data_IF_809220715594
#
_entry.id   IF_809220715594
#
_cell.length_a   1.000
_cell.length_b   1.000
_cell.length_c   1.000
_cell.angle_alpha   90.00
_cell.angle_beta   90.00
_cell.angle_gamma   90.00
#
_symmetry.space_group_name_H-M   'P 1'
#
loop_
_entity.id
_entity.type
_entity.pdbx_description
1 polymer ?
#
# COMPACT_ATOMS: atom_id res chain seq x y z
N UNK A 1 -15.07 -3.54 15.93
CA UNK A 1 -15.38 -2.02 15.93
C UNK A 1 -16.04 -2.31 14.63
N UNK A 2 -17.29 -2.03 14.55
CA UNK A 2 -18.21 -1.40 13.82
C UNK A 2 -17.91 -0.42 12.97
N UNK A 3 -16.93 0.02 11.80
CA UNK A 3 -17.27 1.80 11.35
C UNK A 3 -18.61 1.98 10.56
N UNK A 4 -19.22 3.27 11.22
CA UNK A 4 -20.61 3.33 10.62
C UNK A 4 -20.34 3.69 9.59
N UNK A 5 -21.72 3.64 8.31
CA UNK A 5 -21.71 4.10 7.70
C UNK A 5 -21.27 5.97 7.85
N UNK A 6 -21.88 6.70 8.86
CA UNK A 6 -22.06 8.02 9.23
C UNK A 6 -20.62 8.54 9.47
N UNK A 7 -19.67 7.74 9.85
CA UNK A 7 -18.01 7.55 10.15
C UNK A 7 -17.07 7.61 8.90
N UNK A 8 -17.49 6.73 8.01
CA UNK A 8 -16.98 7.10 6.44
C UNK A 8 -16.93 8.24 6.20
N UNK A 9 -18.19 8.59 5.76
CA UNK A 9 -18.30 9.53 5.22
C UNK A 9 -17.83 10.89 5.51
N UNK A 10 -17.76 11.20 6.79
CA UNK A 10 -16.89 11.86 7.72
C UNK A 10 -15.78 12.30 7.39
N UNK A 11 -14.64 10.51 7.28
CA UNK A 11 -13.62 11.01 6.99
C UNK A 11 -13.21 11.08 5.58
N UNK A 12 -13.80 10.70 4.43
CA UNK A 12 -14.22 11.21 3.18
C UNK A 12 -14.27 12.62 3.19
N UNK A 13 -15.61 13.22 3.75
CA UNK A 13 -15.24 15.01 4.08
C UNK A 13 -14.20 15.71 3.93
N UNK A 14 -14.16 15.06 5.69
CA UNK A 14 -12.57 15.44 5.60
C UNK A 14 -11.37 15.38 4.72
N UNK A 15 -10.93 14.58 4.32
CA UNK A 15 -10.04 14.12 3.46
C UNK A 15 -10.58 15.24 2.09
N UNK A 16 -11.60 15.71 1.85
CA UNK A 16 -11.90 16.54 0.59
C UNK A 16 -11.30 18.18 1.00
N UNK A 17 -11.08 18.58 2.33
CA UNK A 17 -10.89 19.55 2.86
C UNK A 17 -9.09 19.34 2.60
N UNK A 18 -8.48 18.38 2.90
CA UNK A 18 -7.16 17.98 3.21
C UNK A 18 -6.10 19.07 1.83
N UNK A 19 -6.63 18.38 0.99
CA UNK A 19 -6.04 18.64 -0.62
C UNK A 19 -4.24 18.14 -0.91
N UNK A 20 -4.75 16.54 -0.50
CA UNK A 20 -3.31 15.32 -0.50
C UNK A 20 -2.63 15.94 -1.28
N UNK A 21 -1.53 16.13 -1.29
CA UNK A 21 -0.06 16.06 -2.48
C UNK A 21 -0.39 14.08 -2.34
N UNK A 22 -0.06 13.65 -3.42
CA UNK A 22 0.34 12.22 -3.70
C UNK A 22 0.97 12.08 -4.75
N UNK A 23 1.89 11.58 -3.91
CA UNK A 23 3.84 11.26 -5.07
C UNK A 23 3.13 9.80 -5.38
N UNK A 24 3.33 9.12 -6.84
CA UNK A 24 3.13 7.85 -7.06
C UNK A 24 4.27 7.26 -7.77
N UNK A 25 4.90 6.61 -7.28
CA UNK A 25 5.78 5.01 -8.70
C UNK A 25 5.62 4.18 -8.89
N UNK A 26 4.63 4.01 -10.29
CA UNK A 26 3.87 2.90 -10.51
C UNK A 26 4.09 3.38 -12.47
N UNK A 27 4.08 2.01 -13.16
CA UNK A 27 3.78 2.07 -14.16
C UNK A 27 2.67 3.13 -15.11
N UNK A 28 2.93 3.54 -16.44
CA UNK A 28 2.11 4.39 -16.58
C UNK A 28 0.65 4.10 -17.05
N UNK A 29 0.06 3.07 -17.07
CA UNK A 29 -0.87 2.13 -17.21
C UNK A 29 -1.71 2.83 -15.97
N UNK A 30 -1.02 2.35 -14.99
CA UNK A 30 -1.95 2.55 -13.49
C UNK A 30 -1.60 3.81 -13.20
N UNK A 31 -0.60 4.65 -13.35
CA UNK A 31 -1.20 6.14 -13.36
C UNK A 31 -2.00 7.09 -13.84
N UNK A 32 -2.55 6.35 -14.96
CA UNK A 32 -3.84 7.14 -15.54
C UNK A 32 -5.22 7.31 -14.53
N UNK A 33 -5.31 5.52 -14.11
CA UNK A 33 -6.51 5.28 -13.68
C UNK A 33 -6.13 6.05 -11.78
N UNK A 34 -5.39 6.24 -11.02
CA UNK A 34 -4.77 6.60 -10.15
C UNK A 34 -5.07 8.51 -10.20
N UNK A 35 -4.47 8.88 -11.18
CA UNK A 35 -4.87 9.91 -11.57
C UNK A 35 -6.12 10.66 -11.48
N UNK A 36 -7.11 9.82 -11.95
CA UNK A 36 -8.58 10.13 -12.05
C UNK A 36 -9.40 9.65 -10.79
N UNK A 37 -8.75 8.62 -10.05
CA UNK A 37 -9.33 8.65 -8.73
C UNK A 37 -8.89 9.88 -8.02
N UNK A 38 -7.63 10.12 -7.58
CA UNK A 38 -7.03 11.01 -6.74
C UNK A 38 -7.84 12.24 -6.90
N UNK A 39 -7.84 12.90 -8.13
CA UNK A 39 -8.23 14.07 -8.45
C UNK A 39 -9.96 13.76 -7.99
N UNK A 40 -10.84 13.19 -8.49
CA UNK A 40 -12.16 13.01 -7.84
C UNK A 40 -12.29 13.37 -6.09
N UNK A 41 -11.10 12.38 -5.62
CA UNK A 41 -11.07 12.82 -3.84
C UNK A 41 -11.07 14.18 -3.75
N UNK A 42 -10.70 15.46 -4.85
CA UNK A 42 -9.52 16.57 -4.52
C UNK A 42 -8.31 16.41 -4.44
N UNK A 43 -7.53 15.65 -4.31
CA UNK A 43 -6.20 15.16 -4.03
C UNK A 43 -5.42 15.81 -5.57
N UNK A 44 -4.19 16.46 -5.20
CA UNK A 44 -3.06 16.81 -6.25
C UNK A 44 -2.36 15.19 -6.66
N UNK A 45 -2.52 14.93 -7.61
CA UNK A 45 -1.39 13.62 -8.32
C UNK A 45 -0.15 14.32 -8.75
N UNK A 46 0.79 13.39 -8.23
CA UNK A 46 2.13 13.78 -8.96
C UNK A 46 2.72 12.56 -9.26
N UNK A 47 3.64 12.43 -9.95
CA UNK A 47 4.42 11.67 -10.66
C UNK A 47 6.10 12.10 -10.94
N UNK A 48 6.52 10.85 -11.28
CA UNK A 48 8.12 11.22 -11.96
C UNK A 48 8.14 12.48 -13.49
N UNK A 49 7.47 12.53 -13.78
CA UNK A 49 7.62 12.77 -15.62
C UNK A 49 6.14 14.42 -15.23
N UNK A 50 6.13 14.09 -13.90
CA UNK A 50 5.02 15.06 -14.20
C UNK A 50 5.55 16.38 -13.92
N UNK A 51 4.67 17.75 -14.17
CA UNK A 51 5.16 18.94 -13.72
C UNK A 51 5.36 19.75 -12.72
N UNK A 52 4.66 19.16 -11.43
CA UNK A 52 4.60 19.31 -10.26
C UNK A 52 6.04 19.14 -9.87
N UNK A 53 7.03 19.54 -9.20
CA UNK A 53 8.00 19.52 -8.91
C UNK A 53 7.87 19.26 -7.09
N UNK A 54 8.47 18.22 -6.41
CA UNK A 54 8.55 18.13 -5.03
C UNK A 54 8.92 19.74 -4.06
N UNK A 55 9.72 20.17 -5.28
CA UNK A 55 9.91 21.72 -4.20
C UNK A 55 9.00 22.87 -4.06
N UNK A 56 7.81 22.60 -5.01
CA UNK A 56 6.90 23.50 -4.62
C UNK A 56 5.95 23.50 -3.83
N UNK A 57 5.22 21.99 -3.69
CA UNK A 57 4.71 21.55 -2.87
C UNK A 57 4.98 20.59 -2.00
N UNK A 58 4.85 20.13 -0.61
CA UNK A 58 4.82 19.20 0.17
C UNK A 58 4.60 17.91 0.16
N UNK A 59 4.79 16.57 -0.71
CA UNK A 59 4.37 15.22 -0.77
C UNK A 59 3.67 14.99 0.95
N UNK A 60 2.60 14.79 0.48
CA UNK A 60 1.57 14.30 2.02
C UNK A 60 1.78 12.79 1.98
N UNK A 61 1.71 11.82 0.93
CA UNK A 61 1.63 10.77 0.81
C UNK A 61 2.43 10.59 -0.53
N UNK A 62 3.38 9.20 -0.42
CA UNK A 62 3.72 8.44 -1.38
C UNK A 62 3.42 7.07 -1.77
N UNK A 63 2.73 6.60 -2.66
CA UNK A 63 2.43 5.24 -3.15
C UNK A 63 3.20 5.04 -4.20
N UNK A 64 3.57 3.54 -3.38
CA UNK A 64 4.96 2.49 -4.35
C UNK A 64 4.16 1.47 -4.93
N UNK A 65 4.43 1.08 -5.59
CA UNK A 65 3.79 -0.58 -6.49
C UNK A 65 5.11 -0.81 -7.52
N UNK A 66 5.12 -1.68 -6.87
CA UNK A 66 6.39 -2.84 -7.42
C UNK A 66 6.18 -3.57 -8.78
N UNK A 67 5.15 -2.40 -9.74
CA UNK A 67 5.14 -3.15 -10.96
C UNK A 67 6.35 -3.49 -12.11
N UNK A 68 7.02 -2.20 -12.09
CA UNK A 68 8.18 -2.50 -12.81
C UNK A 68 9.58 -2.43 -12.00
N UNK A 69 10.74 -3.36 -12.35
CA UNK A 69 11.81 -3.59 -11.90
C UNK A 69 13.13 -3.28 -12.88
N UNK A 70 13.37 -2.04 -13.94
CA UNK A 70 14.07 -1.22 -14.27
C UNK A 70 15.15 -0.06 -12.92
N UNK A 71 16.29 -0.30 -13.74
CA UNK A 71 17.06 0.55 -12.79
C UNK A 71 16.18 2.24 -12.65
N UNK A 72 15.40 2.77 -13.51
CA UNK A 72 15.26 3.91 -13.41
C UNK A 72 13.90 4.23 -12.25
N UNK A 73 13.07 2.76 -12.17
CA UNK A 73 11.90 3.00 -11.47
C UNK A 73 12.23 2.90 -10.11
N UNK A 74 13.05 1.68 -9.82
CA UNK A 74 14.39 1.69 -8.59
C UNK A 74 14.63 3.04 -7.70
N UNK A 75 15.52 3.72 -8.92
CA UNK A 75 15.92 5.19 -8.21
C UNK A 75 14.98 5.84 -8.40
N UNK A 76 13.92 6.17 -8.83
CA UNK A 76 12.31 6.92 -8.71
C UNK A 76 12.22 7.05 -6.88
N UNK A 77 11.81 5.25 -6.81
CA UNK A 77 11.46 5.30 -5.44
C UNK A 77 12.40 5.34 -4.21
N UNK A 78 13.69 5.15 -4.53
CA UNK A 78 14.59 5.27 -3.87
C UNK A 78 14.77 7.01 -3.66
N UNK A 79 14.96 7.86 -3.88
CA UNK A 79 14.63 9.12 -4.12
C UNK A 79 13.13 9.40 -3.81
N UNK A 80 12.43 9.00 -3.48
CA UNK A 80 11.06 9.34 -3.38
C UNK A 80 11.30 9.17 -1.85
N UNK A 81 11.31 7.77 -1.36
CA UNK A 81 11.47 7.63 0.18
C UNK A 81 12.58 8.70 0.68
N UNK A 82 13.80 8.74 -0.08
CA UNK A 82 14.76 9.95 0.94
C UNK A 82 14.17 11.16 0.97
N UNK A 83 13.24 11.51 -0.01
CA UNK A 83 12.90 12.48 0.29
C UNK A 83 11.37 13.05 1.27
N UNK A 84 11.01 11.35 1.36
CA UNK A 84 9.99 11.76 2.33
C UNK A 84 10.38 12.07 3.93
N UNK A 85 9.18 13.00 4.66
CA UNK A 85 9.69 13.16 6.25
C UNK A 85 8.56 12.34 6.91
N UNK A 86 9.19 12.13 8.43
CA UNK A 86 8.23 11.42 9.19
C UNK A 86 6.72 11.63 9.53
N UNK A 87 6.02 12.67 9.51
CA UNK A 87 5.20 12.77 9.24
C UNK A 87 4.33 12.48 7.97
N UNK A 88 4.97 12.15 7.15
CA UNK A 88 4.39 11.95 5.54
C UNK A 88 3.80 10.39 5.82
N UNK A 89 3.13 9.60 4.42
CA UNK A 89 2.56 8.58 4.49
C UNK A 89 3.15 7.78 3.73
N UNK A 90 3.76 6.25 3.90
CA UNK A 90 4.28 5.32 2.91
C UNK A 90 3.15 4.42 2.41
N UNK A 91 2.89 4.05 1.37
CA UNK A 91 2.21 2.98 1.01
C UNK A 91 2.84 2.27 0.08
N UNK A 92 3.04 1.08 0.37
CA UNK A 92 3.69 0.03 -0.67
C UNK A 92 2.85 -1.41 -0.77
N UNK A 93 2.52 -1.15 -2.28
CA UNK A 93 1.82 -2.32 -2.70
C UNK A 93 2.76 -3.51 -3.01
N UNK A 94 2.82 -4.81 -2.85
CA UNK A 94 3.90 -6.00 -2.76
C UNK A 94 3.29 -6.86 -3.79
N UNK A 95 3.24 -5.98 -5.18
CA UNK A 95 2.54 -6.65 -6.08
C UNK A 95 3.73 -7.65 -6.68
N UNK A 96 3.25 -8.79 -6.82
CA UNK A 96 4.09 -9.73 -7.46
C UNK A 96 5.71 -10.00 -6.98
N UNK A 97 6.04 -9.99 -5.41
CA UNK A 97 6.77 -10.52 -4.66
C UNK A 97 7.03 -11.61 -4.29
N UNK A 98 5.90 -12.81 -4.43
CA UNK A 98 5.80 -13.88 -4.27
C UNK A 98 6.59 -15.03 -5.29
N UNK A 99 6.56 -13.98 -6.36
CA UNK A 99 7.25 -15.04 -8.04
C UNK A 99 8.02 -14.26 -8.26
N UNK A 100 8.74 -13.07 -7.79
CA UNK A 100 9.91 -12.18 -8.61
C UNK A 100 10.77 -12.15 -7.07
N UNK A 101 12.16 -12.79 -7.16
CA UNK A 101 13.28 -12.74 -6.55
C UNK A 101 13.58 -11.13 -6.29
N UNK A 102 13.61 -10.75 -7.28
CA UNK A 102 14.08 -8.99 -7.10
C UNK A 102 13.01 -8.35 -6.64
N UNK A 103 11.89 -8.10 -7.28
CA UNK A 103 10.82 -7.81 -6.40
C UNK A 103 10.55 -7.56 -4.68
N UNK A 104 10.53 -9.08 -4.57
CA UNK A 104 10.81 -9.32 -2.79
C UNK A 104 11.89 -8.82 -2.23
N UNK A 105 13.08 -9.39 -2.78
CA UNK A 105 14.40 -8.31 -2.33
C UNK A 105 14.35 -6.50 -2.00
N UNK A 106 13.90 -6.31 -2.74
CA UNK A 106 13.20 -4.82 -3.07
C UNK A 106 12.17 -4.47 -1.66
N UNK A 107 11.43 -4.89 -1.93
CA UNK A 107 10.19 -4.92 -0.55
C UNK A 107 10.77 -4.66 0.29
N UNK A 108 11.51 -5.86 0.82
CA UNK A 108 12.55 -6.38 2.09
C UNK A 108 13.50 -5.13 2.68
N UNK A 109 14.20 -4.70 1.34
CA UNK A 109 14.82 -3.48 1.22
C UNK A 109 13.93 -2.41 1.65
N UNK A 110 12.92 -1.98 1.60
CA UNK A 110 12.08 -0.63 1.65
C UNK A 110 11.21 -0.97 3.23
N UNK A 111 10.96 -2.15 3.51
CA UNK A 111 10.49 -2.31 4.29
C UNK A 111 11.31 -2.42 6.15
N UNK A 112 12.49 -2.58 5.91
CA UNK A 112 13.72 -2.98 6.80
C UNK A 112 14.07 -1.60 6.79
N UNK A 113 14.50 -0.23 5.69
CA UNK A 113 14.71 1.11 5.80
C UNK A 113 14.40 1.96 6.27
N UNK A 114 13.16 2.16 5.63
CA UNK A 114 12.02 2.90 6.10
C UNK A 114 10.92 2.79 6.67
N UNK A 115 10.26 3.54 7.50
CA UNK A 115 8.47 3.55 8.25
C UNK A 115 7.41 3.72 7.08
N UNK A 116 7.42 2.51 6.87
CA UNK A 116 5.61 2.13 5.73
C UNK A 116 5.13 1.63 6.50
N UNK A 117 3.95 3.17 6.21
CA UNK A 117 2.97 3.41 6.94
C UNK A 117 1.63 2.48 7.09
N UNK A 118 1.77 1.64 5.20
CA UNK A 118 0.28 0.51 5.05
C UNK A 118 1.78 -0.07 4.25
N UNK A 119 1.49 -1.14 3.71
CA UNK A 119 1.66 -2.44 3.17
C UNK A 119 0.18 -3.51 2.75
N UNK A 120 0.58 -3.50 1.60
CA UNK A 120 -1.08 -4.09 0.89
C UNK A 120 -0.59 -4.88 -0.17
N UNK A 121 -1.08 -6.39 -0.31
CA UNK A 121 -0.69 -7.19 -1.04
C UNK A 121 -1.91 -8.46 -1.11
N UNK A 122 -1.71 -9.60 -1.82
CA UNK A 122 -2.69 -10.86 -1.96
C UNK A 122 -2.26 -11.51 -0.64
N UNK A 123 -2.64 -12.51 0.07
CA UNK A 123 -2.58 -13.56 1.04
C UNK A 123 -1.12 -13.77 0.62
N UNK A 124 -0.75 -14.40 -0.54
CA UNK A 124 0.48 -15.09 -1.07
C UNK A 124 1.78 -13.89 -1.14
N UNK A 125 1.27 -12.80 -1.55
CA UNK A 125 2.37 -11.89 -0.85
C UNK A 125 2.56 -11.33 0.49
N UNK A 126 1.70 -11.33 1.10
CA UNK A 126 2.17 -10.81 2.72
C UNK A 126 2.70 -12.02 3.27
N UNK A 127 2.29 -13.20 3.13
CA UNK A 127 3.13 -14.83 3.82
C UNK A 127 4.46 -14.70 3.30
N UNK A 128 4.81 -14.15 1.77
CA UNK A 128 5.75 -14.37 1.61
C UNK A 128 6.76 -13.13 1.89
N UNK A 129 6.75 -12.11 2.42
CA UNK A 129 7.07 -11.36 3.51
C UNK A 129 7.30 -11.60 4.44
N UNK A 130 6.61 -12.17 5.08
CA UNK A 130 6.84 -12.69 6.56
C UNK A 130 7.73 -13.61 6.54
N UNK A 131 7.66 -14.96 5.81
CA UNK A 131 8.06 -15.91 5.90
C UNK A 131 9.85 -15.13 5.63
N UNK A 132 10.33 -14.40 4.90
CA UNK A 132 11.93 -14.07 4.39
C UNK A 132 11.87 -12.63 5.25
N UNK A 133 11.31 -12.04 6.06
CA UNK A 133 11.94 -11.26 7.30
C UNK A 133 12.10 -11.88 8.95
N UNK A 134 11.27 -12.95 9.12
CA UNK A 134 11.69 -13.32 10.21
C UNK A 134 11.97 -14.83 10.18
N UNK A 135 13.11 -15.20 8.76
CA UNK A 135 13.40 -16.28 8.43
C UNK A 135 12.51 -18.17 8.96
N UNK A 136 11.49 -17.53 8.84
CA UNK A 136 10.71 -18.62 9.31
C UNK A 136 10.08 -19.69 8.66
N UNK A 137 9.97 -21.38 9.33
CA UNK A 137 9.80 -22.39 8.39
C UNK A 137 7.94 -22.27 7.53
N UNK A 138 7.99 -22.46 6.69
CA UNK A 138 6.64 -23.12 6.00
C UNK A 138 5.95 -23.97 7.04
N UNK A 139 6.23 -24.61 7.76
CA UNK A 139 5.19 -25.33 8.65
C UNK A 139 4.88 -24.61 9.95
N UNK A 140 5.92 -23.85 10.84
CA UNK A 140 5.75 -23.16 11.67
C UNK A 140 4.15 -21.81 11.32
N UNK A 141 4.29 -21.25 9.81
CA UNK A 141 2.55 -20.53 9.41
C UNK A 141 1.80 -21.32 9.34
N UNK A 142 1.62 -22.57 9.53
CA UNK A 142 0.42 -22.98 9.60
C UNK A 142 -0.68 -23.50 10.55
N UNK A 143 0.31 -23.63 11.77
CA UNK A 143 -0.28 -23.97 13.38
C UNK A 143 -0.80 -23.28 14.08
N UNK A 144 -0.63 -21.91 13.93
CA UNK A 144 -0.97 -20.94 14.38
C UNK A 144 -2.20 -20.32 14.32
N UNK A 145 -2.98 -19.85 14.81
CA UNK A 145 -3.98 -18.70 14.23
C UNK A 145 -3.92 -17.69 13.47
N UNK A 146 -4.39 -17.98 11.78
CA UNK A 146 -3.64 -17.57 10.90
C UNK A 146 -3.49 -15.77 11.39
N UNK A 147 -4.62 -15.47 12.02
CA UNK A 147 -4.81 -13.65 11.85
C UNK A 147 -3.20 -13.70 13.13
N UNK A 148 -2.38 -13.96 13.95
CA UNK A 148 -2.02 -14.14 15.11
C UNK A 148 -0.10 -13.87 13.98
N UNK A 149 0.07 -14.26 12.85
CA UNK A 149 0.72 -14.38 12.13
C UNK A 149 1.21 -12.16 11.68
N UNK A 150 -0.32 -12.48 11.12
CA UNK A 150 -0.41 -10.80 10.36
C UNK A 150 -0.22 -9.51 11.18
N UNK A 151 -1.27 -10.19 12.44
CA UNK A 151 -0.65 -9.29 13.59
C UNK A 151 0.51 -9.02 14.03
N UNK A 152 0.93 -9.96 14.49
CA UNK A 152 2.31 -9.35 15.01
C UNK A 152 3.54 -8.87 13.86
N UNK A 153 3.32 -9.82 12.46
CA UNK A 153 4.03 -8.53 11.46
C UNK A 153 3.90 -7.17 11.24
N UNK A 154 2.61 -7.18 11.53
CA UNK A 154 2.01 -5.44 11.60
C UNK A 154 2.27 -4.60 12.90
N UNK A 155 2.34 -4.78 14.07
CA UNK A 155 2.95 -4.73 15.20
C UNK A 155 4.79 -4.54 15.01
N UNK A 156 5.11 -5.27 14.64
CA UNK A 156 6.50 -5.00 14.86
C UNK A 156 7.29 -4.25 14.07
N UNK A 157 6.84 -3.94 12.67
CA UNK A 157 7.18 -3.22 11.51
C UNK A 157 5.92 -1.74 11.71
N UNK A 158 5.04 -1.38 12.81
CA UNK A 158 4.59 -0.62 13.13
C UNK A 158 3.66 -0.14 11.79
N UNK A 159 3.12 -1.15 10.90
CA UNK A 159 2.40 -1.04 9.68
C UNK A 159 0.96 -1.30 9.78
N UNK A 160 -0.14 -0.66 8.67
CA UNK A 160 -1.10 -1.29 8.50
C UNK A 160 -1.32 -2.37 7.48
N UNK A 161 -1.39 -3.56 7.85
CA UNK A 161 -1.54 -4.78 6.65
C UNK A 161 -3.15 -4.71 6.52
N UNK A 162 -2.85 -4.48 4.66
CA UNK A 162 -4.47 -4.42 3.90
C UNK A 162 -3.97 -6.18 3.18
N UNK A 163 -4.68 -7.23 3.66
CA UNK A 163 -4.89 -8.29 2.97
C UNK A 163 -5.94 -8.77 2.03
N UNK A 164 -5.49 -8.84 0.77
CA UNK A 164 -6.66 -9.05 -0.42
C UNK A 164 -6.48 -10.70 -0.64
N UNK A 165 -7.92 -11.26 -0.27
CA UNK A 165 -8.38 -12.32 -0.83
C UNK A 165 -10.20 -11.77 -1.36
N UNK A 166 -10.98 -12.98 -1.69
CA UNK A 166 -12.01 -12.29 -2.10
C UNK A 166 -12.62 -11.78 -1.29
N UNK A 167 -12.15 -11.26 0.17
CA UNK A 167 -12.79 -10.18 1.01
C UNK A 167 -11.39 -9.73 1.62
N UNK A 168 -11.56 -8.40 2.07
CA UNK A 168 -10.37 -7.62 2.72
C UNK A 168 -10.08 -8.28 4.15
N UNK A 169 -8.88 -8.07 4.54
CA UNK A 169 -8.70 -8.62 5.61
C UNK A 169 -7.67 -7.10 5.68
N UNK A 170 -7.99 -6.48 7.50
CA UNK A 170 -6.98 -5.30 7.74
C UNK A 170 -6.27 -5.24 8.90
N UNK A 171 -5.22 -5.14 9.35
CA UNK A 171 -4.91 -5.06 10.82
C UNK A 171 -3.79 -4.32 10.96
N UNK A 172 -3.67 -3.23 12.05
CA UNK A 172 -2.45 -2.67 13.00
C UNK A 172 -2.20 -3.69 13.87
N UNK A 173 -2.53 -4.95 13.78
CA UNK A 173 -1.17 -5.65 14.84
C UNK A 173 -2.50 -5.94 16.28
N UNK A 174 -3.10 -4.28 16.16
CA UNK A 174 -4.03 -4.37 17.77
C UNK A 174 -5.28 -4.72 17.36
N UNK A 175 -6.13 -4.18 15.94
CA UNK A 175 -7.26 -4.36 15.61
C UNK A 175 -7.73 -4.79 14.25
N UNK A 176 -8.62 -5.42 13.97
CA UNK A 176 -9.17 -6.16 12.92
C UNK A 176 -10.26 -6.08 12.09
N UNK A 177 -9.89 -5.81 11.03
CA UNK A 177 -11.55 -5.67 10.40
C UNK A 177 -11.44 -6.38 9.22
N UNK A 178 -12.46 -7.27 8.56
CA UNK A 178 -12.94 -7.10 7.70
C UNK A 178 -13.94 -6.67 6.82
N UNK A 179 -13.63 -6.73 5.27
CA UNK A 179 -14.17 -5.88 4.34
C UNK A 179 -14.66 -6.83 3.56
N UNK A 180 -16.06 -7.03 3.36
CA UNK A 180 -16.20 -8.00 1.96
C UNK A 180 -16.48 -7.47 0.50
N UNK A 181 -15.91 -8.08 -0.23
CA UNK A 181 -15.92 -7.42 -1.66
C UNK A 181 -17.42 -7.83 -2.53
N UNK A 182 -17.58 -6.83 -2.62
CA UNK A 182 -19.27 -7.10 -3.22
C UNK A 182 -18.81 -6.87 -4.88
N UNK A 183 -19.18 -8.64 -5.36
CA UNK A 183 -18.85 -8.90 -6.50
C UNK A 183 -19.72 -8.12 -7.82
N UNK A 184 -20.50 -7.30 -7.32
CA UNK A 184 -21.84 -6.90 -8.21
C UNK A 184 -21.29 -5.56 -9.40
N UNK A 185 -19.98 -4.83 -8.78
CA UNK A 185 -20.16 -3.86 -9.67
C UNK A 185 -18.73 -4.70 -11.17
N UNK A 186 -19.04 -4.30 -12.26
CA UNK A 186 -18.52 -4.02 -13.56
C UNK A 186 -16.97 -3.30 -13.66
N UNK A 187 -16.34 -3.08 -12.59
CA UNK A 187 -15.48 -2.95 -12.75
C UNK A 187 -14.03 -4.18 -12.75
N UNK A 188 -13.42 -4.25 -13.71
CA UNK A 188 -12.37 -5.24 -14.04
C UNK A 188 -11.76 -5.19 -12.41
N UNK A 189 -11.39 -6.50 -12.09
CA UNK A 189 -10.79 -6.97 -10.49
C UNK A 189 -9.58 -5.97 -10.83
N UNK A 190 -8.61 -5.78 -11.39
CA UNK A 190 -7.67 -4.50 -11.48
C UNK A 190 -7.57 -3.05 -11.42
N UNK A 191 -9.06 -2.89 -11.53
CA UNK A 191 -9.61 -1.03 -11.29
C UNK A 191 -9.88 -1.08 -10.19
N UNK A 192 -10.78 -1.88 -9.25
CA UNK A 192 -11.20 -1.88 -7.89
C UNK A 192 -10.22 -2.00 -6.55
N UNK A 193 -8.50 -2.61 -7.28
CA UNK A 193 -7.72 -2.41 -6.55
C UNK A 193 -7.02 -1.20 -6.18
N UNK A 194 -6.99 -0.51 -7.30
CA UNK A 194 -6.41 1.46 -7.13
C UNK A 194 -7.27 1.98 -6.85
N UNK A 195 -8.91 1.32 -7.03
CA UNK A 195 -9.38 2.59 -5.79
C UNK A 195 -9.41 2.24 -4.52
N UNK A 196 -9.25 1.14 -3.80
CA UNK A 196 -9.04 0.94 -2.37
C UNK A 196 -7.46 1.19 -1.53
N UNK A 197 -6.69 1.57 -2.48
CA UNK A 197 -5.32 1.53 -2.28
C UNK A 197 -5.05 3.16 -1.80
#
# INVERSE_FOLDING_TARGET
MRLSEESIKYILDLQKNMLPLIYCCANNERLGILEDTIKHYNGIFSYKDSKLSKEEYPINTLLIFLDEMNSESILDIEKALIAMNKRERVLLEANGIDSLINKRNLALSIINRYDINVIKGTKSEIETLIKFQENVEEEKLNESNVNYKYRNFSKKNNTILIIKEDNYYITDGYSEFFIKGNNNYFLNKNELDDIYT
#
